data_IF_301328819706
#
_entry.id   IF_301328819706
#
_cell.length_a   1.000
_cell.length_b   1.000
_cell.length_c   1.000
_cell.angle_alpha   90.00
_cell.angle_beta   90.00
_cell.angle_gamma   90.00
#
_symmetry.space_group_name_H-M   'P 1'
#
loop_
_entity.id
_entity.type
_entity.pdbx_description
1 polymer ?
#
# COMPACT_ATOMS: atom_id res chain seq x y z
N UNK A 1 15.33 -10.19 21.17
CA UNK A 1 13.51 -10.71 20.72
C UNK A 1 13.77 -11.03 19.36
N UNK A 2 12.73 -11.97 20.04
CA UNK A 2 11.87 -12.73 18.85
C UNK A 2 11.24 -12.22 18.18
N UNK A 3 11.31 -12.38 16.71
CA UNK A 3 10.33 -11.63 15.93
C UNK A 3 8.77 -12.21 15.46
N UNK A 4 8.02 -10.98 15.97
CA UNK A 4 6.28 -10.83 16.00
C UNK A 4 6.00 -12.07 14.46
N UNK A 5 5.07 -13.24 14.92
CA UNK A 5 4.38 -13.35 13.77
C UNK A 5 4.01 -13.00 12.92
N UNK A 6 2.97 -11.98 13.89
CA UNK A 6 2.61 -11.12 12.44
C UNK A 6 2.55 -9.61 13.07
N UNK A 7 2.26 -8.84 12.24
CA UNK A 7 2.27 -6.81 12.34
C UNK A 7 1.27 -6.72 11.46
N UNK A 8 1.15 -5.19 11.91
CA UNK A 8 0.20 -4.15 11.59
C UNK A 8 1.02 -3.45 10.13
N UNK A 9 0.35 -4.01 9.04
CA UNK A 9 0.84 -3.58 7.94
C UNK A 9 -0.58 -2.80 6.81
N UNK A 10 -1.42 -2.05 7.36
CA UNK A 10 -2.11 -1.02 6.74
C UNK A 10 -3.04 -0.59 8.17
N UNK A 11 -3.74 0.61 7.78
CA UNK A 11 -4.59 0.75 8.81
C UNK A 11 -5.92 0.23 9.59
N UNK A 12 -5.69 -1.11 8.94
CA UNK A 12 -6.73 -2.27 9.90
C UNK A 12 -6.04 -2.76 10.44
N UNK A 13 -6.99 -3.46 12.18
CA UNK A 13 -5.84 -4.30 13.07
C UNK A 13 -6.66 -5.43 13.40
N UNK A 14 -7.72 -5.50 12.85
CA UNK A 14 -8.06 -7.12 12.88
C UNK A 14 -7.20 -8.03 12.56
N UNK A 15 -7.24 -9.07 13.03
CA UNK A 15 -6.58 -10.54 13.06
C UNK A 15 -6.47 -10.74 11.24
N UNK A 16 -7.60 -10.74 10.30
CA UNK A 16 -7.85 -11.00 9.00
C UNK A 16 -7.05 -9.94 8.22
N UNK A 17 -6.39 -8.97 8.92
CA UNK A 17 -5.68 -7.69 8.17
C UNK A 17 -4.29 -8.02 8.63
N UNK A 18 -3.81 -8.54 9.75
CA UNK A 18 -2.01 -8.62 9.98
C UNK A 18 -1.64 -9.57 8.85
N UNK A 19 -0.44 -8.84 8.45
CA UNK A 19 0.35 -9.53 7.27
C UNK A 19 1.34 -10.58 8.60
N UNK A 20 1.10 -11.78 8.06
CA UNK A 20 1.56 -12.81 8.44
C UNK A 20 3.28 -12.75 8.06
N UNK A 21 4.05 -12.61 8.87
CA UNK A 21 5.76 -12.33 8.23
C UNK A 21 6.24 -14.11 8.18
N UNK A 22 5.71 -14.76 8.66
CA UNK A 22 6.33 -16.37 8.19
C UNK A 22 5.48 -16.89 6.91
N UNK A 23 4.65 -15.74 5.94
CA UNK A 23 4.57 -16.14 4.71
C UNK A 23 5.27 -15.52 3.69
N UNK A 24 6.50 -14.97 4.35
CA UNK A 24 7.14 -14.13 3.34
C UNK A 24 8.71 -14.93 3.52
N UNK A 25 9.85 -14.84 2.32
CA UNK A 25 11.01 -14.38 3.00
C UNK A 25 11.71 -13.89 3.40
N UNK A 26 12.71 -14.03 3.89
CA UNK A 26 13.65 -13.24 4.94
C UNK A 26 14.13 -11.90 4.44
N UNK A 27 14.54 -11.91 3.11
CA UNK A 27 14.46 -9.86 2.86
C UNK A 27 13.12 -9.41 2.32
N UNK A 28 11.76 -10.08 2.51
CA UNK A 28 10.33 -9.49 2.04
C UNK A 28 10.06 -9.06 3.58
N UNK A 29 10.51 -10.10 4.74
CA UNK A 29 10.18 -9.92 6.03
C UNK A 29 10.55 -8.91 6.68
N UNK A 30 11.97 -8.28 6.43
CA UNK A 30 12.45 -7.13 6.56
C UNK A 30 11.70 -5.35 6.23
N UNK A 31 11.96 -6.07 4.67
CA UNK A 31 11.42 -5.19 4.03
C UNK A 31 9.35 -4.66 4.74
N UNK A 32 8.62 -5.46 4.88
CA UNK A 32 7.29 -5.53 5.59
C UNK A 32 7.57 -5.08 7.07
N UNK A 33 8.58 -4.97 7.50
CA UNK A 33 8.91 -4.14 9.24
C UNK A 33 9.57 -2.81 8.98
N UNK A 34 9.85 -2.93 8.08
CA UNK A 34 10.67 -1.12 8.21
C UNK A 34 9.31 -0.46 7.65
N UNK A 35 8.08 -1.24 6.64
CA UNK A 35 7.07 -0.50 6.32
C UNK A 35 6.14 -0.38 7.53
N UNK A 36 6.34 -0.89 8.81
CA UNK A 36 5.83 -0.27 9.55
C UNK A 36 5.88 1.54 10.12
N UNK A 37 7.36 1.92 9.77
CA UNK A 37 7.36 3.08 9.89
C UNK A 37 6.91 3.84 8.72
N UNK A 38 6.12 3.24 7.31
CA UNK A 38 5.87 3.94 6.46
C UNK A 38 4.99 4.90 6.62
N UNK A 39 4.87 6.51 6.39
CA UNK A 39 4.12 7.38 6.44
C UNK A 39 4.16 8.51 5.45
N UNK A 40 3.18 9.48 5.39
CA UNK A 40 3.50 10.80 4.74
C UNK A 40 4.61 11.57 5.32
N UNK A 41 5.27 12.38 4.09
CA UNK A 41 6.10 13.53 5.25
C UNK A 41 5.51 14.85 4.25
N UNK A 42 4.54 14.80 4.17
CA UNK A 42 3.84 16.36 3.17
C UNK A 42 2.45 16.26 3.32
N UNK A 43 1.65 17.34 3.86
CA UNK A 43 0.08 17.19 3.81
C UNK A 43 -0.57 17.26 2.08
N UNK A 44 0.67 17.59 1.27
CA UNK A 44 0.41 17.26 -0.14
C UNK A 44 0.77 15.92 -0.64
N UNK A 45 0.82 14.87 -0.12
CA UNK A 45 1.18 13.64 -0.46
C UNK A 45 -0.16 13.69 -1.78
N UNK A 46 -1.37 14.09 -1.82
CA UNK A 46 -2.16 13.47 -2.74
C UNK A 46 -2.50 14.36 -3.90
N UNK A 47 -1.08 14.93 -3.96
CA UNK A 47 -1.16 16.20 -5.32
C UNK A 47 0.40 16.25 -5.83
N UNK A 48 1.50 15.93 -5.15
CA UNK A 48 3.04 16.02 -5.57
C UNK A 48 3.45 14.45 -5.86
N UNK A 49 4.10 14.70 -6.41
CA UNK A 49 5.33 13.16 -6.29
C UNK A 49 5.18 11.99 -5.90
N UNK A 50 5.12 11.06 -6.06
CA UNK A 50 4.91 9.55 -4.81
C UNK A 50 6.29 9.58 -3.73
N UNK A 51 7.28 9.75 -4.69
CA UNK A 51 8.37 9.76 -3.76
C UNK A 51 9.02 10.57 -2.88
N UNK A 52 8.51 11.80 -2.85
CA UNK A 52 8.20 13.20 -2.52
C UNK A 52 7.60 12.94 -1.27
N UNK A 53 6.87 12.51 -1.77
CA UNK A 53 5.41 12.22 -0.56
C UNK A 53 5.31 11.67 0.55
N UNK A 54 6.07 10.60 0.66
CA UNK A 54 6.49 9.71 1.14
C UNK A 54 7.96 9.20 1.74
N UNK A 55 8.34 8.52 3.20
CA UNK A 55 9.66 8.51 3.63
C UNK A 55 10.72 7.38 3.02
N UNK A 56 10.09 7.41 2.04
CA UNK A 56 10.65 5.69 1.01
C UNK A 56 12.46 6.05 1.52
N UNK A 57 13.02 6.80 1.23
CA UNK A 57 14.03 6.76 1.93
C UNK A 57 15.16 6.25 2.85
N UNK A 58 14.10 6.43 4.78
CA UNK A 58 14.57 6.12 5.66
C UNK A 58 13.85 4.54 5.50
N UNK A 59 12.58 4.43 5.08
CA UNK A 59 12.39 2.45 5.03
C UNK A 59 13.83 1.85 3.91
N UNK A 60 14.08 2.17 3.13
CA UNK A 60 15.21 1.70 2.35
C UNK A 60 16.46 1.65 3.43
N UNK A 61 16.76 2.78 4.13
CA UNK A 61 17.68 2.55 5.15
C UNK A 61 17.78 2.04 6.22
N UNK A 62 16.80 1.69 6.78
CA UNK A 62 16.51 0.72 7.50
C UNK A 62 16.86 -0.77 6.99
N UNK A 63 16.02 -1.28 6.03
CA UNK A 63 16.40 -2.30 5.24
C UNK A 63 17.59 -2.38 5.45
N UNK A 64 18.81 -1.87 4.72
CA UNK A 64 19.94 -1.88 4.54
C UNK A 64 20.47 -1.53 6.00
N UNK A 65 20.37 -0.85 6.63
CA UNK A 65 21.06 -0.94 7.98
C UNK A 65 20.75 -2.77 8.46
N UNK A 66 19.66 -3.60 8.19
CA UNK A 66 19.01 -4.41 9.29
C UNK A 66 20.64 -5.65 8.51
N UNK A 67 21.31 -5.26 7.55
CA UNK A 67 22.20 -6.36 7.05
C UNK A 67 21.44 -7.71 6.41
N UNK A 68 20.25 -7.29 5.87
CA UNK A 68 19.69 -8.68 5.33
C UNK A 68 20.08 -9.22 3.91
N UNK A 69 20.42 -8.15 3.08
CA UNK A 69 20.71 -7.80 1.40
C UNK A 69 22.14 -8.05 1.61
N UNK A 70 23.07 -7.77 2.54
CA UNK A 70 24.52 -8.42 2.31
C UNK A 70 24.48 -10.01 1.19
N UNK A 71 25.20 -10.08 0.43
CA UNK A 71 25.05 -11.13 -0.75
C UNK A 71 23.45 -12.00 -1.26
N UNK A 72 22.94 -11.05 -0.99
CA UNK A 72 21.70 -10.83 -1.97
C UNK A 72 20.86 -10.17 -3.05
N UNK A 73 20.68 -11.07 -4.01
CA UNK A 73 20.93 -10.28 -5.87
C UNK A 73 19.87 -9.07 -5.25
N UNK A 74 19.84 -8.31 -6.31
CA UNK A 74 18.75 -6.58 -5.59
C UNK A 74 17.38 -7.64 -5.47
N UNK A 75 16.41 -6.71 -4.93
CA UNK A 75 14.85 -7.39 -4.72
C UNK A 75 14.21 -6.37 -5.47
N UNK A 76 12.88 -6.63 -5.75
CA UNK A 76 12.19 -5.96 -6.63
C UNK A 76 10.55 -5.77 -5.63
N UNK A 77 10.12 -4.46 -5.76
CA UNK A 77 9.26 -4.44 -5.21
C UNK A 77 8.26 -3.79 -5.62
N UNK A 78 6.86 -3.92 -5.60
CA UNK A 78 6.34 -3.05 -6.78
C UNK A 78 5.03 -2.44 -6.26
N UNK A 79 5.13 -1.26 -6.76
CA UNK A 79 3.50 0.00 -5.91
C UNK A 79 3.01 0.68 -6.64
N UNK A 80 1.75 0.47 -6.33
CA UNK A 80 0.57 0.98 -6.91
C UNK A 80 0.04 2.03 -6.00
N UNK A 81 -0.10 3.17 -6.55
CA UNK A 81 -1.01 4.31 -5.76
C UNK A 81 -2.24 4.64 -6.53
N UNK A 82 -3.00 5.28 -6.10
CA UNK A 82 -4.22 5.60 -6.28
C UNK A 82 -4.78 7.05 -5.99
N UNK A 83 -4.63 7.51 -7.11
CA UNK A 83 -5.25 9.41 -6.51
C UNK A 83 -6.14 9.82 -7.19
N UNK A 84 -7.14 9.63 -6.02
CA UNK A 84 -9.23 9.80 -6.02
C UNK A 84 -9.18 10.95 -5.73
N UNK A 85 -10.15 11.36 -6.36
CA UNK A 85 -11.43 12.27 -6.15
C UNK A 85 -12.54 11.47 -6.16
N UNK A 86 -13.30 11.50 -4.74
CA UNK A 86 -14.94 11.17 -4.93
C UNK A 86 -15.78 12.58 -5.72
N UNK A 87 -17.01 12.46 -6.23
CA UNK A 87 -18.00 13.11 -6.62
C UNK A 87 -18.48 13.45 -5.34
N UNK A 88 -19.11 14.78 -5.40
CA UNK A 88 -19.09 15.74 -4.13
C UNK A 88 -20.29 15.29 -3.42
N UNK A 89 -21.70 14.43 -4.19
CA UNK A 89 -22.46 14.16 -3.90
C UNK A 89 -22.17 12.50 -2.52
N UNK A 90 -21.37 11.88 -2.95
CA UNK A 90 -20.60 10.86 -2.88
C UNK A 90 -19.85 11.11 -1.36
N UNK A 91 -19.29 11.83 -1.48
CA UNK A 91 -18.25 12.25 -0.45
C UNK A 91 -19.50 13.05 1.21
N UNK A 92 -20.18 13.95 0.10
CA UNK A 92 -21.13 14.35 1.46
C UNK A 92 -22.06 13.18 2.14
N UNK A 93 -22.48 12.13 1.76
CA UNK A 93 -22.89 11.53 2.20
C UNK A 93 -22.45 10.39 3.26
N UNK A 94 -22.80 10.49 4.50
CA UNK A 94 -22.09 9.38 5.23
C UNK A 94 -22.43 7.81 5.26
N UNK A 95 -23.52 7.69 4.44
CA UNK A 95 -24.05 5.95 4.20
C UNK A 95 -23.00 5.75 2.96
N UNK A 96 -22.87 6.49 2.12
CA UNK A 96 -21.65 5.99 0.98
C UNK A 96 -20.44 6.10 1.21
N UNK A 97 -19.99 7.06 2.12
CA UNK A 97 -18.37 6.71 2.54
C UNK A 97 -18.08 5.62 3.77
N UNK A 98 -19.50 5.37 4.54
CA UNK A 98 -19.41 4.33 5.72
C UNK A 98 -19.00 2.81 4.46
N UNK A 99 -20.32 2.85 3.43
CA UNK A 99 -20.12 1.76 2.76
C UNK A 99 -18.83 1.40 2.06
N UNK A 100 -17.80 2.80 1.53
CA UNK A 100 -16.71 2.78 0.68
C UNK A 100 -15.72 1.92 1.91
N UNK A 101 -15.64 2.42 2.90
CA UNK A 101 -14.88 1.91 4.18
C UNK A 101 -14.99 0.79 4.18
N UNK A 102 -16.53 0.43 4.39
CA UNK A 102 -16.55 -1.72 4.39
C UNK A 102 -16.03 -2.32 2.92
N UNK A 103 -15.89 -2.14 2.19
CA UNK A 103 -15.94 -1.86 0.83
C UNK A 103 -14.08 -2.51 0.83
N UNK A 104 -13.60 -1.56 0.93
CA UNK A 104 -12.31 -1.07 1.29
C UNK A 104 -11.41 -2.05 2.16
N UNK A 105 -12.13 -2.43 3.44
CA UNK A 105 -11.62 -3.06 4.38
C UNK A 105 -11.83 -4.48 3.98
N UNK A 106 -13.04 -4.79 3.29
CA UNK A 106 -13.17 -6.59 2.88
C UNK A 106 -12.08 -6.57 1.53
N UNK A 107 -12.07 -5.45 0.95
CA UNK A 107 -10.80 -5.99 -0.71
C UNK A 107 -9.67 -6.33 0.35
N UNK A 108 -9.11 -5.09 1.11
CA UNK A 108 -7.99 -5.47 1.94
C UNK A 108 -7.94 -6.95 2.83
N UNK A 109 -8.57 -7.44 2.62
CA UNK A 109 -8.87 -8.94 4.10
C UNK A 109 -8.26 -9.84 3.02
N UNK A 110 -8.97 -9.59 1.68
CA UNK A 110 -9.05 -10.74 0.46
C UNK A 110 -7.95 -10.25 0.08
N UNK A 111 -7.13 -9.24 -0.41
CA UNK A 111 -5.93 -9.16 -0.54
C UNK A 111 -4.65 -9.57 0.08
N UNK A 112 -4.86 -9.68 1.45
CA UNK A 112 -4.06 -10.00 2.30
C UNK A 112 -4.25 -11.98 2.37
N UNK A 113 -5.16 -12.19 2.53
CA UNK A 113 -5.54 -13.75 2.96
C UNK A 113 -4.57 -14.14 1.07
N UNK A 114 -4.81 -13.70 0.23
CA UNK A 114 -4.28 -13.87 -0.83
C UNK A 114 -2.66 -13.71 -1.25
N UNK A 115 -1.90 -13.20 -0.18
CA UNK A 115 -0.68 -12.92 0.01
C UNK A 115 -0.03 -11.66 -0.98
N UNK A 116 1.16 -11.50 -0.69
CA UNK A 116 1.90 -10.81 -1.23
C UNK A 116 1.95 -9.49 -0.76
N UNK A 117 0.92 -8.74 -0.44
CA UNK A 117 0.97 -7.53 -0.14
C UNK A 117 1.95 -7.47 1.42
N UNK A 118 2.72 -6.34 1.55
CA UNK A 118 3.52 -6.11 2.19
C UNK A 118 3.02 -4.51 3.35
N UNK A 119 2.36 -3.95 2.26
CA UNK A 119 1.77 -2.63 3.44
C UNK A 119 0.84 -2.18 2.76
N UNK A 120 -0.42 -1.86 3.20
CA UNK A 120 -1.70 -0.80 2.93
C UNK A 120 -1.44 0.66 3.28
N UNK A 121 -1.61 1.49 2.53
CA UNK A 121 -2.04 2.91 3.35
C UNK A 121 -2.79 4.01 2.77
N UNK A 122 -4.11 4.36 3.43
CA UNK A 122 -4.37 5.61 2.78
C UNK A 122 -4.67 7.11 3.37
N UNK A 123 -4.39 8.06 2.97
CA UNK A 123 -4.54 9.34 3.53
C UNK A 123 -5.90 9.71 3.48
N UNK A 124 -6.04 10.94 4.43
CA UNK A 124 -7.43 11.62 4.03
C UNK A 124 -7.71 12.82 3.02
N UNK A 125 -9.07 12.35 2.37
CA UNK A 125 -9.56 13.83 1.60
C UNK A 125 -9.19 14.83 1.82
N UNK A 126 -8.77 15.66 0.96
CA UNK A 126 -8.01 17.10 1.00
C UNK A 126 -9.40 17.97 0.92
N UNK A 127 -9.37 19.31 2.76
CA UNK A 127 -10.68 19.22 2.94
C UNK A 127 -11.05 20.57 1.61
N UNK A 128 -10.14 20.68 0.67
CA UNK A 128 -10.51 21.90 -0.37
C UNK A 128 -11.12 20.98 -1.55
N UNK A 129 -10.22 20.17 -1.60
CA UNK A 129 -10.03 19.49 -3.22
C UNK A 129 -10.72 18.26 -3.15
N UNK A 130 -11.06 17.49 -1.61
CA UNK A 130 -11.32 16.06 -1.71
C UNK A 130 -10.55 15.59 -2.72
N UNK A 131 -9.31 15.31 -2.72
CA UNK A 131 -8.12 14.53 -3.58
C UNK A 131 -7.43 13.97 -2.44
N UNK A 132 -7.25 12.47 -2.67
CA UNK A 132 -7.05 11.59 -1.84
C UNK A 132 -5.84 10.68 -2.42
N UNK A 133 -5.12 9.90 -2.02
CA UNK A 133 -4.36 9.12 -1.90
C UNK A 133 -4.49 7.62 -1.29
N UNK A 134 -4.75 6.46 -2.01
CA UNK A 134 -4.24 5.45 -1.18
C UNK A 134 -2.98 4.30 -1.90
N UNK A 135 -2.13 3.80 -1.77
CA UNK A 135 -1.18 2.99 -1.98
C UNK A 135 -0.82 1.18 -1.67
N UNK A 136 -0.77 0.43 -2.21
CA UNK A 136 -0.15 -0.50 -2.00
C UNK A 136 1.02 -0.98 -2.16
N UNK A 137 1.83 -1.48 -1.41
CA UNK A 137 3.32 -2.41 -1.60
C UNK A 137 3.14 -3.83 -1.82
N UNK A 138 3.62 -4.36 -3.00
CA UNK A 138 3.32 -5.58 -2.73
C UNK A 138 5.05 -6.05 -3.60
N UNK A 139 5.12 -7.61 -3.25
CA UNK A 139 6.56 -8.28 -3.77
C UNK A 139 6.48 -8.10 -5.73
N UNK A 140 5.62 -8.24 -5.92
CA UNK A 140 6.09 -8.12 -7.51
C UNK A 140 4.04 -7.81 -7.79
N UNK A 141 4.18 -7.72 -9.74
CA UNK A 141 3.25 -7.43 -9.91
C UNK A 141 2.25 -8.24 -10.19
N UNK A 142 2.76 -9.53 -10.14
CA UNK A 142 1.52 -11.23 -10.22
C UNK A 142 0.79 -10.89 -8.85
N UNK A 143 1.05 -10.83 -7.72
CA UNK A 143 0.31 -10.54 -6.22
C UNK A 143 -0.03 -9.80 -6.17
N UNK A 144 0.18 -8.20 -7.13
CA UNK A 144 -0.65 -7.18 -7.16
C UNK A 144 -2.39 -7.94 -7.82
N UNK A 145 -1.60 -8.30 -8.95
CA UNK A 145 -2.82 -8.91 -9.78
C UNK A 145 -3.94 -9.95 -9.09
N UNK A 146 -3.13 -10.56 -8.82
CA UNK A 146 -4.04 -11.36 -7.99
C UNK A 146 -4.74 -10.77 -6.46
N UNK A 147 -4.32 -9.86 -6.14
CA UNK A 147 -4.78 -9.05 -4.59
C UNK A 147 -6.42 -8.23 -5.20
N UNK A 148 -6.34 -7.63 -6.63
CA UNK A 148 -6.87 -6.82 -7.46
C UNK A 148 -8.20 -7.72 -8.20
N UNK A 149 -7.54 -9.23 -8.40
CA UNK A 149 -8.51 -9.78 -8.92
C UNK A 149 -9.80 -10.78 -8.39
N UNK A 150 -9.37 -10.80 -7.12
CA UNK A 150 -10.02 -11.15 -6.04
C UNK A 150 -11.36 -11.36 -6.15
N UNK A 151 -12.66 -11.87 -5.80
CA UNK A 151 -13.85 -11.95 -6.36
C UNK A 151 -14.50 -10.47 -5.53
N UNK A 152 -13.91 -10.46 -3.93
CA UNK A 152 -14.80 -9.36 -3.29
C UNK A 152 -14.50 -7.83 -3.77
N UNK A 153 -12.85 -7.48 -4.17
CA UNK A 153 -12.37 -6.27 -4.74
C UNK A 153 -13.07 -6.17 -5.62
N UNK A 154 -13.11 -7.27 -6.61
CA UNK A 154 -14.01 -6.36 -8.00
C UNK A 154 -15.16 -6.41 -7.92
N UNK A 155 -15.81 -6.93 -6.96
CA UNK A 155 -17.23 -6.77 -7.23
C UNK A 155 -17.28 -5.27 -6.24
N UNK A 156 -16.55 -4.96 -5.03
CA UNK A 156 -16.50 -3.91 -4.39
C UNK A 156 -16.08 -2.36 -5.39
N UNK A 157 -14.84 -2.51 -6.23
CA UNK A 157 -14.03 -1.72 -7.72
C UNK A 157 -16.15 -1.40 -8.34
N UNK A 158 -16.48 -2.74 -8.73
CA UNK A 158 -17.60 -2.42 -9.77
C UNK A 158 -18.88 -1.53 -9.11
N UNK A 159 -19.29 -1.93 -7.73
CA UNK A 159 -20.16 -0.90 -7.06
C UNK A 159 -19.30 0.97 -6.55
N UNK A 160 -17.82 1.14 -6.66
CA UNK A 160 -17.56 2.29 -5.93
C UNK A 160 -16.82 2.73 -7.37
N UNK A 161 -16.69 2.37 -8.37
CA UNK A 161 -15.77 2.85 -9.49
C UNK A 161 -16.34 3.85 -10.28
N UNK A 162 -17.74 4.11 -10.19
CA UNK A 162 -18.51 5.42 -10.98
C UNK A 162 -18.95 6.31 -9.84
N UNK A 163 -18.11 6.27 -8.69
CA UNK A 163 -18.67 7.49 -7.67
C UNK A 163 -17.23 8.78 -7.13
N UNK A 164 -16.19 7.77 -8.29
CA UNK A 164 -15.09 8.94 -8.61
C UNK A 164 -15.10 9.88 -9.74
N UNK A 165 -14.93 11.16 -9.33
CA UNK A 165 -14.73 12.06 -10.94
C UNK A 165 -13.26 12.08 -10.76
N UNK A 166 -12.41 11.52 -10.05
CA UNK A 166 -11.06 11.18 -10.56
C UNK A 166 -10.17 10.17 -10.16
N UNK A 167 -10.16 9.17 -10.77
CA UNK A 167 -9.29 7.87 -10.76
C UNK A 167 -8.30 8.04 -11.85
N UNK A 168 -6.63 8.06 -11.13
CA UNK A 168 -5.59 7.78 -11.25
C UNK A 168 -4.75 7.07 -10.77
N UNK A 169 -4.25 5.74 -11.43
CA UNK A 169 -3.61 4.74 -10.99
C UNK A 169 -2.15 5.11 -11.52
N UNK A 170 -1.14 5.36 -10.53
CA UNK A 170 -0.10 4.63 -10.53
C UNK A 170 1.06 3.90 -9.82
N UNK A 171 2.11 3.58 -11.09
CA UNK A 171 2.45 2.49 -10.88
C UNK A 171 4.34 2.53 -10.82
N UNK A 172 4.86 1.87 -9.51
CA UNK A 172 6.63 2.38 -9.25
C UNK A 172 7.08 0.65 -9.31
N UNK A 173 8.04 0.43 -9.64
CA UNK A 173 9.10 -0.08 -9.02
C UNK A 173 10.36 0.32 -8.01
N UNK A 174 10.55 -0.73 -7.05
CA UNK A 174 11.68 0.09 -6.32
C UNK A 174 12.85 -1.49 -6.58
N UNK A 175 13.59 -1.12 -7.03
CA UNK A 175 14.85 -2.42 -6.85
C UNK A 175 15.35 -1.80 -5.48
N UNK A 176 15.63 -2.62 -5.01
CA UNK A 176 16.60 -2.56 -3.35
C UNK A 176 17.64 -3.57 -3.27
N UNK A 177 19.02 -2.98 -3.14
CA UNK A 177 20.16 -3.62 -3.38
C UNK A 177 20.76 -2.98 -1.55
N UNK A 178 21.80 -4.08 -1.11
CA UNK A 178 22.62 -3.90 -0.19
C UNK A 178 22.78 -2.20 0.06
N UNK A 179 23.56 -1.71 -0.86
CA UNK A 179 23.95 -0.66 -0.71
C UNK A 179 24.01 0.72 -2.14
N UNK A 180 22.40 0.13 -2.74
CA UNK A 180 21.96 0.90 -3.48
C UNK A 180 20.37 0.72 -4.02
N UNK A 181 19.68 1.56 -4.72
CA UNK A 181 18.07 1.58 -4.94
C UNK A 181 18.19 2.55 -6.16
N UNK A 182 16.56 2.16 -6.83
CA UNK A 182 16.36 2.84 -7.66
C UNK A 182 15.17 2.91 -7.61
N UNK A 183 14.42 3.74 -7.89
CA UNK A 183 12.76 4.42 -7.62
C UNK A 183 12.70 4.39 -9.53
N UNK A 184 11.63 3.91 -10.05
CA UNK A 184 11.17 4.24 -11.23
C UNK A 184 9.43 3.73 -11.52
N UNK A 185 8.68 5.09 -11.90
CA UNK A 185 7.43 4.80 -12.47
C UNK A 185 7.51 3.75 -13.84
N UNK A 186 6.36 3.10 -14.17
CA UNK A 186 6.43 2.19 -14.97
C UNK A 186 5.69 1.71 -15.51
#
# INVERSE_FOLDING_TARGET
>A
MTRPKAIVASPYTEEEHLLDLSSLDAVYQEIALALTDFRSTSDKYAFIDYLSSFNVAAIVAQVQQSGRLANQPPTKIYVIAFRLILKREVAQNPQNTRLLFDFDKRSHAEANALGGLLKYWYGKPDPETGQNLATCWWRNPQDAQKGGTGKMHQASVAKVRNWYELWRVEQYELELGANHWHWREI
#
